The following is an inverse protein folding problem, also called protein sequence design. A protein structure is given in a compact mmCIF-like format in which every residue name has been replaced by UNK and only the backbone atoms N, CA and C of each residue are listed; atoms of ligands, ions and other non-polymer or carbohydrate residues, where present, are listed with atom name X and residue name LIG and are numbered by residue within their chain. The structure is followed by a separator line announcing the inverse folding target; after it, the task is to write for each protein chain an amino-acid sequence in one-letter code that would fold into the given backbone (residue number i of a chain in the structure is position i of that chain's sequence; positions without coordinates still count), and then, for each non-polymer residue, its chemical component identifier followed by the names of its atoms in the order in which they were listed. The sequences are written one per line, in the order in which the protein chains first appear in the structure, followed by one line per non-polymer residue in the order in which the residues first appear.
data_IF_741884540410
#
_entry.id   IF_741884540410
#
_cell.length_a   1.000
_cell.length_b   1.000
_cell.length_c   1.000
_cell.angle_alpha   90.00
_cell.angle_beta   90.00
_cell.angle_gamma   90.00
#
_symmetry.space_group_name_H-M   'P 1'
#
loop_
_entity.id
_entity.type
_entity.pdbx_description
1 polymer ?
#
# COMPACT_ATOMS: atom_id res chain seq x y z
N UNK A 1 -11.45 -34.13 -1.30
CA UNK A 1 -11.29 -34.20 -0.25
C UNK A 1 -10.95 -33.29 0.71
N UNK A 2 -9.54 -32.37 0.16
CA UNK A 2 -9.49 -31.41 0.90
C UNK A 2 -10.03 -30.08 1.17
N UNK A 3 -11.05 -29.84 0.33
CA UNK A 3 -11.42 -28.22 0.22
C UNK A 3 -12.35 -28.39 1.32
N UNK A 4 -13.23 -29.87 2.02
CA UNK A 4 -14.21 -29.54 2.60
C UNK A 4 -13.42 -30.06 4.33
N UNK A 5 -12.37 -30.20 4.59
CA UNK A 5 -11.65 -30.36 5.54
C UNK A 5 -11.16 -29.02 6.16
N UNK A 6 -10.38 -28.03 4.74
CA UNK A 6 -9.75 -26.54 5.07
C UNK A 6 -11.31 -25.26 5.58
N UNK A 7 -12.42 -25.86 4.93
CA UNK A 7 -13.98 -25.31 5.12
C UNK A 7 -14.01 -25.49 6.64
N UNK A 8 -13.91 -27.05 7.21
CA UNK A 8 -14.29 -27.07 8.78
C UNK A 8 -13.07 -26.32 9.46
N UNK A 9 -11.64 -26.01 9.30
CA UNK A 9 -11.00 -26.06 9.78
C UNK A 9 -11.37 -23.87 10.43
N UNK A 10 -11.65 -23.60 8.71
CA UNK A 10 -12.42 -22.37 8.43
C UNK A 10 -12.98 -21.86 9.92
N UNK A 11 -14.30 -22.82 9.70
CA UNK A 11 -15.36 -22.40 10.54
C UNK A 11 -14.83 -22.63 12.25
N UNK A 12 -14.06 -23.78 12.20
CA UNK A 12 -13.38 -24.02 13.65
C UNK A 12 -12.51 -23.07 14.20
N UNK A 13 -11.35 -22.32 13.66
CA UNK A 13 -10.51 -21.20 13.76
C UNK A 13 -10.61 -20.21 13.53
N UNK A 14 -11.07 -18.90 14.39
CA UNK A 14 -11.17 -17.87 14.11
C UNK A 14 -10.21 -17.14 14.00
N UNK A 15 -8.48 -17.70 14.22
CA UNK A 15 -7.30 -17.67 13.92
C UNK A 15 -6.81 -17.60 11.99
N UNK A 16 -7.96 -19.39 11.61
CA UNK A 16 -7.51 -19.32 10.04
C UNK A 16 -8.25 -18.29 9.73
N UNK A 17 -9.27 -18.07 9.71
CA UNK A 17 -10.32 -17.35 9.14
C UNK A 17 -9.80 -15.66 8.51
N UNK A 18 -9.32 -15.17 10.19
CA UNK A 18 -8.79 -13.86 10.12
C UNK A 18 -7.35 -13.66 9.47
N UNK A 19 -6.40 -14.69 9.28
CA UNK A 19 -4.97 -14.85 8.55
C UNK A 19 -5.62 -14.79 6.91
N UNK A 20 -6.60 -15.73 6.92
CA UNK A 20 -6.70 -16.03 5.08
C UNK A 20 -7.79 -14.70 4.38
N UNK A 21 -8.59 -13.61 5.77
CA UNK A 21 -9.16 -12.43 5.42
C UNK A 21 -7.85 -11.70 5.38
N UNK A 22 -7.28 -11.66 5.97
CA UNK A 22 -5.64 -10.13 6.22
C UNK A 22 -5.08 -10.60 4.80
N UNK A 23 -4.73 -11.87 4.43
CA UNK A 23 -4.26 -11.96 2.58
C UNK A 23 -4.69 -11.76 1.61
N UNK A 24 -6.21 -11.89 1.62
CA UNK A 24 -7.29 -11.03 0.76
C UNK A 24 -7.33 -9.84 0.95
N UNK A 25 -7.33 -9.33 1.82
CA UNK A 25 -7.61 -7.32 2.24
C UNK A 25 -6.30 -6.57 1.14
N UNK A 26 -4.79 -7.89 1.37
CA UNK A 26 -3.72 -6.95 0.96
C UNK A 26 -3.91 -6.93 -0.71
N UNK A 27 -4.68 -8.19 -1.08
CA UNK A 27 -4.75 -8.35 -2.57
C UNK A 27 -5.67 -7.18 -3.52
N UNK A 28 -6.68 -7.30 -2.45
CA UNK A 28 -8.06 -6.37 -2.56
C UNK A 28 -7.28 -5.31 -3.19
N UNK A 29 -6.73 -4.41 -1.87
CA UNK A 29 -6.34 -3.42 -1.82
C UNK A 29 -5.92 -3.19 -2.94
N UNK A 30 -4.66 -4.23 -3.04
CA UNK A 30 -3.48 -3.97 -4.25
C UNK A 30 -4.69 -3.64 -5.55
N UNK A 31 -5.82 -4.51 -5.55
CA UNK A 31 -6.18 -4.49 -6.92
C UNK A 31 -6.91 -2.61 -7.15
N UNK A 32 -7.81 -2.78 -5.46
CA UNK A 32 -8.15 -0.99 -5.51
C UNK A 32 -6.72 0.10 -5.87
N UNK A 33 -6.05 0.20 -5.39
CA UNK A 33 -4.80 0.94 -5.58
C UNK A 33 -4.64 0.44 -6.99
N UNK A 34 -4.76 -0.47 -7.94
CA UNK A 34 -4.40 -0.59 -9.43
C UNK A 34 -5.29 0.09 -9.97
N UNK A 35 -6.67 -0.03 -9.68
CA UNK A 35 -8.00 0.49 -10.32
C UNK A 35 -7.86 1.76 -10.16
N UNK A 36 -7.44 2.78 -8.98
CA UNK A 36 -7.25 4.03 -8.60
C UNK A 36 -6.20 4.42 -9.74
N UNK A 37 -4.81 3.85 -9.84
CA UNK A 37 -3.93 4.71 -11.09
C UNK A 37 -4.46 4.39 -12.17
N UNK A 38 -5.13 3.51 -12.70
CA UNK A 38 -5.95 3.41 -13.73
C UNK A 38 -6.72 4.39 -14.16
N UNK A 39 -7.32 5.11 -13.09
CA UNK A 39 -8.43 5.82 -13.37
C UNK A 39 -8.16 7.01 -13.37
N UNK A 40 -6.58 7.60 -13.23
CA UNK A 40 -5.46 9.04 -13.15
C UNK A 40 -5.62 9.39 -14.85
N UNK A 41 -6.29 10.52 -14.88
CA UNK A 41 -6.11 10.78 -16.62
C UNK A 41 -7.39 10.74 -17.22
N UNK A 42 -8.72 10.41 -16.20
CA UNK A 42 -10.10 10.68 -16.94
C UNK A 42 -10.50 9.28 -17.81
N UNK A 43 -10.12 8.11 -18.08
CA UNK A 43 -10.64 7.33 -18.93
C UNK A 43 -10.74 6.19 -18.74
N UNK A 44 -11.84 5.85 -18.55
CA UNK A 44 -12.20 4.27 -18.18
C UNK A 44 -12.25 3.77 -19.49
N UNK A 45 -11.16 4.47 -20.81
CA UNK A 45 -11.10 3.95 -21.77
C UNK A 45 -10.00 3.72 -22.20
N UNK A 46 -9.73 2.75 -22.82
CA UNK A 46 -8.51 2.00 -23.21
C UNK A 46 -7.67 3.07 -23.72
N UNK A 47 -6.40 4.07 -23.39
CA UNK A 47 -5.96 4.87 -24.02
C UNK A 47 -4.98 3.76 -24.41
N UNK A 48 -5.03 3.26 -25.65
CA UNK A 48 -3.67 2.83 -26.67
C UNK A 48 -4.65 2.12 -27.65
N UNK A 49 -4.35 2.95 -28.96
CA UNK A 49 -4.66 2.60 -29.93
C UNK A 49 -4.24 1.47 -30.85
N UNK A 50 -2.97 0.74 -30.04
CA UNK A 50 -2.48 -0.08 -30.30
C UNK A 50 -2.09 -1.00 -29.15
N UNK A 51 -1.98 -2.55 -29.53
CA UNK A 51 -1.78 -3.39 -28.23
C UNK A 51 -0.43 -2.76 -27.27
N UNK A 52 0.65 -2.63 -28.08
CA UNK A 52 1.99 -2.03 -27.09
C UNK A 52 1.70 -1.19 -26.46
N UNK A 53 1.06 -0.01 -26.49
CA UNK A 53 0.80 1.75 -25.90
C UNK A 53 0.05 0.94 -24.69
N UNK A 54 -0.91 0.02 -24.34
CA UNK A 54 -1.41 -0.23 -23.64
C UNK A 54 -0.68 -1.24 -22.77
N UNK A 55 0.31 -1.98 -22.91
CA UNK A 55 1.33 -3.02 -22.56
C UNK A 55 2.30 -2.09 -21.96
N UNK A 56 2.73 -0.99 -22.60
CA UNK A 56 3.37 -0.12 -21.38
C UNK A 56 2.55 0.71 -20.77
N UNK A 57 1.73 1.26 -20.83
CA UNK A 57 0.70 1.70 -19.88
C UNK A 57 0.56 1.01 -18.80
N UNK A 58 0.04 -0.56 -18.57
CA UNK A 58 0.46 -1.37 -17.90
C UNK A 58 1.62 -1.38 -16.96
N UNK A 59 2.79 -1.66 -17.47
CA UNK A 59 3.80 -1.65 -16.93
C UNK A 59 4.41 -0.24 -16.13
N UNK A 60 3.72 1.06 -16.73
CA UNK A 60 4.41 2.20 -15.73
C UNK A 60 3.09 1.86 -14.35
N UNK A 61 1.98 1.51 -15.10
CA UNK A 61 0.95 1.59 -13.67
C UNK A 61 1.70 0.37 -12.32
N UNK A 62 1.96 -0.72 -12.82
CA UNK A 62 2.61 -1.71 -12.05
C UNK A 62 3.92 -1.23 -11.09
N UNK A 63 5.02 -0.10 -12.08
CA UNK A 63 5.75 0.48 -11.46
C UNK A 63 5.61 1.80 -10.29
N UNK A 64 4.57 1.99 -10.81
CA UNK A 64 3.97 3.20 -9.58
C UNK A 64 3.55 2.97 -8.70
N UNK A 65 3.07 1.47 -8.54
CA UNK A 65 2.01 0.57 -7.44
C UNK A 65 3.18 0.49 -6.75
N UNK A 66 4.32 -0.21 -7.06
CA UNK A 66 5.34 -0.65 -6.96
C UNK A 66 6.32 0.39 -5.74
N UNK A 67 6.19 1.53 -6.69
CA UNK A 67 7.15 2.48 -6.20
C UNK A 67 6.33 3.45 -4.69
N UNK A 68 5.33 3.35 -4.79
CA UNK A 68 3.68 4.13 -3.63
C UNK A 68 4.14 2.36 -2.65
N UNK A 69 4.10 1.50 -2.92
CA UNK A 69 4.21 0.21 -2.03
C UNK A 69 5.70 0.88 -0.81
N UNK A 70 6.74 0.32 -1.71
CA UNK A 70 8.04 0.88 -1.16
C UNK A 70 8.34 2.16 -0.17
N UNK A 71 7.65 3.08 -0.66
CA UNK A 71 7.61 4.61 0.01
C UNK A 71 6.87 4.04 1.44
N UNK A 72 5.70 3.69 1.19
CA UNK A 72 5.17 3.82 2.14
C UNK A 72 5.77 2.24 3.08
N UNK A 73 6.50 1.49 2.59
CA UNK A 73 6.98 0.21 3.27
C UNK A 73 7.96 0.67 4.16
N UNK A 74 9.19 1.96 3.32
CA UNK A 74 9.88 2.60 3.62
C UNK A 74 9.88 3.30 5.44
N UNK A 75 8.71 4.25 5.29
CA UNK A 75 8.02 5.11 6.04
C UNK A 75 7.72 4.21 7.32
N UNK A 76 7.12 3.21 7.39
CA UNK A 76 6.65 2.45 8.23
C UNK A 76 7.91 1.53 8.64
N UNK A 77 8.80 0.93 7.49
CA UNK A 77 9.85 0.35 9.03
C UNK A 77 10.29 1.63 9.62
N UNK A 78 10.87 2.78 8.98
CA UNK A 78 11.77 3.23 9.94
C UNK A 78 10.58 3.67 11.27
N UNK A 79 9.42 4.18 10.99
CA UNK A 79 8.81 4.23 12.61
C UNK A 79 8.93 3.25 12.96
N UNK A 80 8.83 2.05 12.75
CA UNK A 80 8.62 0.70 13.64
C UNK A 80 10.09 0.87 14.62
N UNK A 81 11.54 1.09 13.77
CA UNK A 81 12.34 1.24 14.25
C UNK A 81 12.92 2.63 15.48
N UNK A 82 11.88 3.29 15.02
CA UNK A 82 11.84 4.75 15.85
C UNK A 82 11.13 3.94 17.53
N UNK A 83 9.47 3.64 17.23
CA UNK A 83 9.06 3.26 18.24
C UNK A 83 9.50 1.98 19.08
N UNK A 84 10.23 1.19 18.18
CA UNK A 84 10.87 0.14 19.46
C UNK A 84 11.77 0.90 19.91
N UNK A 85 12.78 1.59 19.52
CA UNK A 85 13.87 2.06 19.96
C UNK A 85 13.46 3.76 21.34
N UNK A 86 12.14 3.80 21.07
CA UNK A 86 11.30 4.45 22.48
C UNK A 86 11.08 3.79 22.99
N UNK A 87 10.91 2.40 23.08
CA UNK A 87 9.72 1.81 24.18
C UNK A 87 8.40 1.71 23.51
N UNK A 88 7.55 2.27 22.77
CA UNK A 88 6.37 2.99 22.45
C UNK A 88 5.47 2.46 22.27
N UNK A 89 4.86 1.63 22.89
CA UNK A 89 3.99 -0.04 22.75
C UNK A 89 2.67 0.53 22.22
N UNK A 90 2.09 1.73 22.21
CA UNK A 90 0.47 2.30 21.92
C UNK A 90 1.29 2.73 20.35
N UNK A 91 2.81 3.25 19.64
CA UNK A 91 2.80 3.33 18.48
C UNK A 91 3.06 2.56 18.09
N UNK A 92 3.04 1.19 18.16
CA UNK A 92 3.60 -0.13 17.77
C UNK A 92 2.19 -0.74 17.65
N UNK A 93 1.20 -0.73 18.24
CA UNK A 93 0.27 -1.61 18.33
C UNK A 93 -0.74 -0.57 16.90
N UNK A 94 -0.75 0.70 16.91
CA UNK A 94 -1.54 1.65 16.11
C UNK A 94 -0.76 1.20 14.70
N UNK A 95 0.45 0.98 14.81
CA UNK A 95 1.57 0.67 12.92
C UNK A 95 0.88 -0.73 12.78
N UNK A 96 0.61 -1.65 13.69
CA UNK A 96 -0.02 -2.81 13.07
C UNK A 96 -1.30 -2.79 12.15
N UNK A 97 -2.09 -1.35 12.79
CA UNK A 97 -3.24 -1.24 11.60
C UNK A 97 -3.32 -0.91 10.07
N UNK A 98 -1.80 -0.18 9.55
CA UNK A 98 -1.84 0.26 9.02
C UNK A 98 -0.93 -0.80 8.00
N UNK A 99 -1.39 -0.36 6.45
CA UNK A 99 -1.28 -1.03 5.38
C UNK A 99 -0.09 -0.34 4.69
N UNK A 100 1.10 -1.15 4.04
CA UNK A 100 2.32 -0.60 2.93
C UNK A 100 1.16 -0.10 1.50
N UNK A 101 -0.18 -0.75 1.72
CA UNK A 101 -0.40 -0.89 0.21
C UNK A 101 -1.53 0.22 0.31
N UNK A 102 -1.56 0.85 1.47
CA UNK A 102 -2.57 2.09 1.85
C UNK A 102 -2.17 2.75 0.83
N UNK A 103 -2.89 3.67 -0.21
CA UNK A 103 -3.01 4.96 -1.28
C UNK A 103 -3.83 5.87 -0.81
N UNK A 104 -5.14 6.18 -0.26
CA UNK A 104 -6.06 7.23 0.21
C UNK A 104 -5.51 8.03 0.78
N UNK A 105 -4.31 7.86 1.16
CA UNK A 105 -3.58 9.88 1.21
C UNK A 105 -2.65 9.82 0.27
N UNK A 106 -2.88 9.63 -1.00
CA UNK A 106 -1.98 9.85 -1.99
C UNK A 106 -3.14 10.55 -2.87
N UNK A 107 -2.49 12.15 -3.29
CA UNK A 107 -3.47 12.49 -4.04
C UNK A 107 -3.32 12.04 -5.17
N UNK A 108 -3.72 11.22 -6.03
CA UNK A 108 -3.26 10.42 -7.53
C UNK A 108 -3.29 11.34 -8.72
N UNK A 109 -4.43 12.30 -8.84
CA UNK A 109 -4.91 13.28 -9.81
C UNK A 109 -4.34 14.61 -9.72
N UNK A 110 -3.39 14.90 -8.89
CA UNK A 110 -2.66 15.93 -8.65
C UNK A 110 -1.79 16.74 -9.90
N UNK A 111 -1.86 17.75 -9.64
CA UNK A 111 -0.68 18.43 -10.81
C UNK A 111 0.82 18.11 -10.07
N UNK A 112 1.22 17.18 -10.37
CA UNK A 112 2.95 17.30 -10.10
C UNK A 112 3.92 17.54 -10.95
N UNK A 113 5.02 18.36 -10.36
CA UNK A 113 5.82 18.79 -11.09
C UNK A 113 7.43 18.21 -10.56
N UNK A 114 8.44 17.60 -11.77
CA UNK A 114 9.61 16.73 -11.37
C UNK A 114 10.67 18.13 -10.62
N UNK A 115 11.04 18.22 -9.21
CA UNK A 115 12.04 19.07 -9.43
C UNK A 115 13.33 18.39 -10.24
N UNK A 116 14.22 19.24 -10.69
CA UNK A 116 15.20 19.05 -11.21
C UNK A 116 16.57 18.84 -10.23
N UNK A 117 16.32 19.61 -9.55
CA UNK A 117 17.27 19.16 -8.56
C UNK A 117 17.34 18.29 -7.18
N UNK A 118 18.15 17.48 -7.38
CA UNK A 118 17.95 16.25 -6.82
C UNK A 118 18.10 16.14 -5.69
N UNK A 119 17.79 16.67 -4.44
CA UNK A 119 17.89 16.06 -3.13
C UNK A 119 17.48 14.90 -2.51
N UNK A 120 18.34 14.12 -2.41
CA UNK A 120 17.86 12.77 -1.39
C UNK A 120 16.45 12.97 -0.64
N UNK A 121 15.28 12.35 -0.96
CA UNK A 121 14.26 12.11 0.10
C UNK A 121 15.31 11.82 1.40
N UNK A 122 15.18 12.48 2.64
CA UNK A 122 15.39 12.17 3.53
C UNK A 122 13.71 12.03 4.56
N UNK A 123 13.62 10.47 4.17
CA UNK A 123 13.08 9.61 4.81
C UNK A 123 12.71 10.07 6.28
N UNK A 124 13.66 10.30 7.12
CA UNK A 124 13.83 10.54 8.29
C UNK A 124 13.21 11.81 9.03
N UNK A 125 13.86 12.78 8.44
CA UNK A 125 13.07 13.86 8.58
C UNK A 125 11.69 14.24 7.92
N UNK A 126 10.70 13.43 7.28
CA UNK A 126 9.52 12.85 6.73
C UNK A 126 8.85 12.63 7.94
N UNK A 127 9.56 11.49 8.47
CA UNK A 127 8.72 10.92 9.98
C UNK A 127 8.85 11.73 11.00
N UNK A 128 9.69 12.69 11.72
CA UNK A 128 10.19 13.41 12.41
C UNK A 128 8.94 14.19 12.60
N UNK A 129 8.23 14.81 14.05
CA UNK A 129 6.89 15.23 14.88
C UNK A 129 5.97 14.24 13.97
N UNK A 130 5.71 12.94 13.09
CA UNK A 130 4.86 12.12 13.31
C UNK A 130 4.15 11.38 14.90
N UNK A 131 3.26 11.62 14.75
CA UNK A 131 2.50 10.90 16.34
C UNK A 131 1.10 10.40 15.59
N UNK A 132 1.50 9.24 15.84
CA UNK A 132 0.34 8.07 15.55
C UNK A 132 -1.13 8.40 16.27
N UNK A 133 -2.32 8.96 16.18
CA UNK A 133 -3.16 8.78 16.68
C UNK A 133 -3.85 7.48 17.71
N UNK A 134 -4.38 7.97 18.94
CA UNK A 134 -4.26 7.17 19.58
C UNK A 134 -5.94 6.75 19.96
N UNK A 135 -6.26 6.13 18.75
CA UNK A 135 -7.71 5.01 19.22
C UNK A 135 -8.05 3.97 19.28
#
# INVERSE_FOLDING_TARGET
MIRSLYILRYLRDPLVAKNSHRSQNRIESWHQLRSAIAQVGGQKELTGQNDLELEISNQCRRLLSSVIIYYNSALLSRLLQKYEANGNTRGLESLRRLSPVAWQHIFLNGLYTFVSEGGELDLDAMIEGVALPLN
#
